data_IF_882304384557
#
_entry.id   IF_882304384557
#
_cell.length_a   1.000
_cell.length_b   1.000
_cell.length_c   1.000
_cell.angle_alpha   90.00
_cell.angle_beta   90.00
_cell.angle_gamma   90.00
#
_symmetry.space_group_name_H-M   'P 1'
#
loop_
_entity.id
_entity.type
_entity.pdbx_description
1 polymer ?
#
# COMPACT_ATOMS: atom_id res chain seq x y z
N UNK A 1 2.63 23.20 -20.65
CA UNK A 1 3.65 22.89 -21.64
C UNK A 1 5.74 22.63 -20.85
N UNK A 2 6.18 22.08 -21.79
CA UNK A 2 7.57 21.83 -21.13
C UNK A 2 8.76 22.42 -21.74
N UNK A 3 8.04 23.95 -21.73
CA UNK A 3 9.42 25.26 -21.70
C UNK A 3 9.87 24.99 -22.80
N UNK A 4 9.33 24.27 -24.30
CA UNK A 4 9.28 24.60 -25.32
C UNK A 4 9.25 25.86 -25.92
N UNK A 5 9.92 26.73 -26.91
CA UNK A 5 9.42 27.77 -27.32
C UNK A 5 8.74 27.42 -28.19
N UNK A 6 8.27 26.33 -28.65
CA UNK A 6 7.62 26.13 -30.00
C UNK A 6 7.07 24.56 -29.74
N UNK A 7 5.79 23.73 -29.55
CA UNK A 7 5.92 22.63 -29.48
C UNK A 7 5.99 21.78 -30.39
N UNK A 8 5.53 22.38 -31.81
CA UNK A 8 5.40 21.73 -32.83
C UNK A 8 7.08 21.13 -33.54
N UNK A 9 8.14 22.10 -33.20
CA UNK A 9 9.52 22.07 -33.66
C UNK A 9 9.97 21.10 -32.29
N UNK A 10 9.81 21.32 -31.04
CA UNK A 10 9.96 20.61 -30.26
C UNK A 10 9.44 18.43 -30.32
N UNK A 11 8.20 18.64 -30.97
CA UNK A 11 8.53 17.35 -31.88
C UNK A 11 8.68 16.83 -33.09
N UNK A 12 9.21 17.59 -34.00
CA UNK A 12 9.77 17.64 -35.14
C UNK A 12 11.44 17.78 -35.22
N UNK A 13 11.86 18.30 -33.97
CA UNK A 13 13.17 18.14 -33.91
C UNK A 13 13.65 16.88 -33.15
N UNK A 14 12.55 16.15 -32.64
CA UNK A 14 13.39 15.09 -31.00
C UNK A 14 12.53 13.56 -31.17
N UNK A 15 11.33 13.92 -31.86
CA UNK A 15 10.57 12.87 -32.06
C UNK A 15 10.81 12.05 -33.82
N UNK A 16 11.02 10.86 -34.07
CA UNK A 16 10.99 10.23 -34.40
C UNK A 16 9.87 10.26 -35.23
N UNK A 17 9.05 9.75 -36.57
CA UNK A 17 8.21 9.70 -37.80
C UNK A 17 7.87 8.54 -37.35
N UNK A 18 8.28 7.19 -37.02
CA UNK A 18 7.78 6.57 -36.69
C UNK A 18 6.92 6.19 -34.86
N UNK A 19 7.49 7.35 -34.17
CA UNK A 19 6.57 7.72 -32.68
C UNK A 19 5.99 8.76 -32.99
N UNK A 20 5.68 8.99 -34.43
CA UNK A 20 4.67 10.23 -34.59
C UNK A 20 3.04 9.75 -34.62
N UNK A 21 2.15 9.74 -34.02
CA UNK A 21 1.37 9.11 -34.60
C UNK A 21 -0.01 9.90 -35.48
N UNK A 22 -0.27 9.56 -36.53
CA UNK A 22 -1.26 10.18 -37.27
C UNK A 22 -2.84 9.86 -37.18
N UNK A 23 -3.76 10.91 -37.44
CA UNK A 23 -5.07 10.30 -37.09
C UNK A 23 -5.70 9.11 -38.03
N UNK A 24 -5.08 9.27 -38.94
CA UNK A 24 -5.26 8.17 -39.73
C UNK A 24 -5.31 6.83 -39.43
N UNK A 25 -4.10 6.84 -38.84
CA UNK A 25 -3.51 5.32 -38.68
C UNK A 25 -4.60 4.86 -37.08
N UNK A 26 -4.87 6.02 -36.13
CA UNK A 26 -5.94 5.82 -35.65
C UNK A 26 -7.18 5.45 -35.40
N UNK A 27 -7.62 5.11 -36.41
CA UNK A 27 -8.42 5.18 -37.46
C UNK A 27 -8.79 3.82 -38.29
N UNK A 28 -7.16 3.16 -38.81
CA UNK A 28 -7.13 2.42 -39.54
C UNK A 28 -7.30 0.97 -39.34
N UNK A 29 -7.48 0.41 -38.03
CA UNK A 29 -7.87 -1.13 -37.40
C UNK A 29 -9.31 -1.11 -37.47
N UNK A 30 -10.20 -0.66 -38.64
CA UNK A 30 -11.53 -0.91 -38.99
C UNK A 30 -11.53 -2.01 -40.55
N UNK A 31 -12.58 -2.76 -40.24
CA UNK A 31 -12.82 -4.01 -41.56
C UNK A 31 -13.17 -2.66 -42.46
N UNK A 32 -12.84 -2.64 -44.02
CA UNK A 32 -13.00 -2.05 -44.97
C UNK A 32 -14.34 -1.50 -45.11
N UNK A 33 -15.31 -1.89 -44.42
CA UNK A 33 -16.39 -2.18 -45.22
C UNK A 33 -17.86 -0.86 -44.06
N UNK A 34 -16.85 -0.34 -43.18
CA UNK A 34 -17.59 0.04 -41.81
C UNK A 34 -16.82 1.37 -41.36
N UNK A 35 -17.80 2.35 -41.74
CA UNK A 35 -17.40 3.55 -41.97
C UNK A 35 -16.59 4.08 -40.82
N UNK A 36 -15.29 4.98 -40.68
CA UNK A 36 -14.77 5.05 -39.48
C UNK A 36 -15.38 5.81 -37.97
N UNK A 37 -14.72 5.04 -37.61
CA UNK A 37 -15.68 5.17 -35.79
C UNK A 37 -15.31 6.70 -35.64
N UNK A 38 -16.38 7.91 -36.38
CA UNK A 38 -16.62 8.80 -35.74
C UNK A 38 -16.73 9.10 -33.46
N UNK A 39 -15.34 8.91 -33.57
CA UNK A 39 -15.50 8.49 -31.85
C UNK A 39 -15.41 10.23 -31.76
N UNK A 40 -16.82 10.64 -30.66
CA UNK A 40 -17.28 11.65 -30.01
C UNK A 40 -15.96 11.98 -29.22
N UNK A 41 -14.86 11.43 -29.38
CA UNK A 41 -13.88 11.42 -28.20
C UNK A 41 -12.68 12.65 -28.77
N UNK A 42 -12.96 13.04 -30.39
CA UNK A 42 -12.31 13.48 -31.06
C UNK A 42 -12.58 14.78 -32.02
N UNK A 43 -14.11 14.68 -31.88
CA UNK A 43 -14.37 15.44 -33.40
C UNK A 43 -14.26 17.34 -32.59
N UNK A 44 -13.78 17.36 -31.72
CA UNK A 44 -13.11 19.12 -31.43
C UNK A 44 -12.12 19.09 -31.37
N UNK A 45 -11.09 17.76 -31.94
CA UNK A 45 -10.09 18.40 -32.11
C UNK A 45 -9.22 18.85 -33.54
N UNK A 46 -8.15 19.71 -33.10
CA UNK A 46 -7.59 20.39 -34.49
C UNK A 46 -7.58 19.30 -35.37
N UNK A 47 -7.82 18.86 -36.68
CA UNK A 47 -7.47 17.73 -38.15
C UNK A 47 -5.62 17.93 -37.67
N UNK A 48 -4.65 19.18 -37.43
CA UNK A 48 -3.23 19.02 -37.24
C UNK A 48 -2.95 19.33 -35.92
N UNK A 49 -3.40 18.59 -35.23
CA UNK A 49 -3.36 17.65 -33.70
C UNK A 49 -2.44 16.65 -33.86
N UNK A 50 -0.88 16.58 -33.26
CA UNK A 50 -0.27 15.60 -33.61
C UNK A 50 0.08 14.94 -32.50
N UNK A 51 -0.05 13.34 -31.94
CA UNK A 51 -0.06 12.19 -31.36
C UNK A 51 1.38 12.05 -31.05
N UNK A 52 1.79 11.72 -30.02
CA UNK A 52 2.93 10.60 -30.05
C UNK A 52 2.54 9.63 -29.42
N UNK A 53 3.28 8.60 -29.52
CA UNK A 53 3.51 7.48 -28.98
C UNK A 53 4.09 7.68 -27.16
N UNK A 54 4.17 6.59 -26.58
CA UNK A 54 5.16 6.32 -25.60
C UNK A 54 6.42 6.25 -25.88
N UNK A 55 6.79 5.76 -26.58
CA UNK A 55 8.53 5.93 -27.19
C UNK A 55 8.44 7.26 -27.16
N UNK A 56 7.94 8.24 -28.18
CA UNK A 56 8.38 9.64 -28.95
C UNK A 56 7.72 10.09 -27.40
N UNK A 57 6.99 10.21 -26.45
CA UNK A 57 6.93 10.90 -25.01
C UNK A 57 8.24 10.91 -24.38
N UNK A 58 9.00 9.82 -23.96
CA UNK A 58 10.01 9.70 -23.41
C UNK A 58 11.22 10.75 -24.05
N UNK A 59 11.11 10.33 -25.26
CA UNK A 59 12.39 11.37 -26.14
C UNK A 59 12.10 12.69 -25.72
N UNK A 60 10.54 12.99 -25.81
CA UNK A 60 10.70 14.55 -25.68
C UNK A 60 10.92 15.02 -24.11
N UNK A 61 10.65 13.75 -23.22
CA UNK A 61 10.81 14.16 -21.16
C UNK A 61 12.43 14.24 -21.61
N UNK A 62 13.00 13.30 -22.42
CA UNK A 62 14.33 13.50 -22.28
C UNK A 62 15.33 14.43 -22.89
N UNK A 63 14.85 14.67 -23.91
CA UNK A 63 15.20 16.40 -24.42
C UNK A 63 15.18 17.63 -23.26
N UNK A 64 13.86 17.57 -22.75
CA UNK A 64 13.33 18.67 -21.94
C UNK A 64 13.95 19.46 -20.98
N UNK A 65 14.10 20.69 -20.93
CA UNK A 65 15.16 21.38 -19.57
C UNK A 65 14.23 21.86 -18.49
N UNK A 66 12.53 21.65 -18.51
CA UNK A 66 12.06 21.56 -17.41
C UNK A 66 12.63 21.06 -15.95
N UNK A 67 12.27 21.85 -15.11
CA UNK A 67 12.42 21.16 -13.83
C UNK A 67 11.68 19.61 -13.62
N UNK A 68 10.45 19.77 -13.71
CA UNK A 68 10.16 18.00 -13.35
C UNK A 68 10.61 17.50 -14.64
N UNK A 69 10.51 17.12 -15.90
CA UNK A 69 11.27 16.24 -17.18
C UNK A 69 12.61 15.60 -16.39
N UNK A 70 13.46 17.08 -15.98
CA UNK A 70 14.66 16.62 -15.38
C UNK A 70 14.07 15.39 -14.43
N UNK A 71 14.04 15.75 -12.98
CA UNK A 71 13.56 15.19 -12.13
C UNK A 71 12.92 13.48 -12.78
N UNK A 72 12.31 13.29 -13.27
CA UNK A 72 11.51 12.58 -13.98
C UNK A 72 12.89 11.78 -14.62
N UNK A 73 13.79 12.04 -16.00
CA UNK A 73 14.61 11.39 -16.37
C UNK A 73 15.40 11.53 -15.20
N UNK A 74 16.03 12.06 -14.57
CA UNK A 74 16.82 11.32 -13.20
C UNK A 74 16.56 10.24 -12.35
N UNK A 75 15.28 10.37 -12.22
CA UNK A 75 14.37 9.20 -11.43
C UNK A 75 14.67 7.75 -12.64
N UNK A 76 14.21 7.48 -13.65
CA UNK A 76 14.06 6.65 -14.86
C UNK A 76 16.01 6.06 -14.68
N UNK A 77 16.65 7.35 -14.77
CA UNK A 77 18.00 6.27 -15.46
C UNK A 77 18.89 6.21 -14.25
N UNK A 78 18.76 6.69 -12.71
CA UNK A 78 19.39 6.55 -11.61
C UNK A 78 18.52 5.40 -10.72
N UNK A 79 17.13 5.23 -10.83
CA UNK A 79 16.40 4.41 -10.45
C UNK A 79 16.12 3.07 -11.18
N UNK A 80 15.43 3.37 -12.10
CA UNK A 80 14.49 2.56 -12.81
C UNK A 80 15.02 1.43 -13.96
N UNK A 81 15.67 2.14 -14.49
CA UNK A 81 16.67 1.40 -15.72
C UNK A 81 17.89 0.65 -15.14
N UNK A 82 18.13 1.37 -13.49
CA UNK A 82 19.93 -0.19 -12.91
C UNK A 82 18.69 -0.71 -12.41
N UNK A 83 17.56 -0.61 -12.21
CA UNK A 83 16.98 -2.05 -10.92
C UNK A 83 16.66 -3.32 -12.12
N UNK A 84 16.20 -2.35 -13.61
CA UNK A 84 15.45 -3.26 -14.31
C UNK A 84 16.88 -3.78 -14.56
N UNK A 85 17.81 -3.74 -15.19
CA UNK A 85 18.76 -3.85 -15.73
C UNK A 85 19.73 -4.95 -14.64
N UNK A 86 19.43 -4.89 -13.53
CA UNK A 86 20.23 -5.78 -12.56
C UNK A 86 19.33 -7.07 -12.02
N UNK A 87 18.04 -6.59 -11.90
CA UNK A 87 17.05 -7.42 -11.53
C UNK A 87 16.22 -8.32 -12.25
N UNK A 88 15.72 -7.31 -13.67
CA UNK A 88 15.05 -7.98 -14.52
C UNK A 88 13.45 -7.21 -14.64
N UNK A 89 13.36 -6.54 -13.10
CA UNK A 89 12.27 -5.97 -13.24
C UNK A 89 12.10 -4.49 -12.08
N UNK A 90 11.09 -3.49 -12.23
CA UNK A 90 11.50 -2.63 -11.04
C UNK A 90 10.15 -2.44 -10.66
N UNK A 91 10.38 -2.99 -9.15
CA UNK A 91 9.09 -3.19 -8.54
C UNK A 91 8.68 -1.38 -7.34
N UNK A 92 7.59 -1.03 -7.36
CA UNK A 92 7.63 0.47 -6.93
C UNK A 92 7.75 -0.16 -5.11
N UNK A 93 7.51 -1.63 -5.37
CA UNK A 93 7.25 -2.05 -3.28
C UNK A 93 8.78 -2.53 -2.84
N UNK A 94 10.22 -2.09 -3.91
CA UNK A 94 11.50 -1.94 -3.38
C UNK A 94 11.89 -1.06 -2.37
N UNK A 95 10.98 0.25 -2.02
CA UNK A 95 11.86 0.61 -1.07
C UNK A 95 10.84 0.20 0.21
N UNK A 96 11.39 -1.30 0.68
CA UNK A 96 10.85 -1.91 2.16
C UNK A 96 11.59 -3.01 2.13
N UNK A 97 12.80 -1.92 3.53
CA UNK A 97 13.50 -2.72 4.78
C UNK A 97 13.80 -3.87 4.46
N UNK A 98 14.83 -3.78 4.30
CA UNK A 98 15.90 -4.96 5.91
C UNK A 98 15.78 -4.63 7.12
N UNK A 99 14.37 -4.41 7.35
CA UNK A 99 13.80 -4.02 8.65
C UNK A 99 14.55 -4.82 9.95
N UNK A 100 15.54 -3.96 10.67
CA UNK A 100 15.88 -4.65 11.85
C UNK A 100 15.44 -5.03 12.91
N UNK A 101 15.06 -6.51 12.47
CA UNK A 101 13.84 -7.36 12.85
C UNK A 101 14.41 -7.55 14.42
N UNK A 102 15.18 -6.96 15.42
CA UNK A 102 15.58 -6.94 16.29
C UNK A 102 14.54 -5.77 17.20
N UNK A 103 14.23 -4.62 16.23
CA UNK A 103 13.43 -3.57 16.56
C UNK A 103 12.12 -4.59 17.67
N UNK A 104 11.94 -5.87 16.63
CA UNK A 104 10.50 -6.30 17.34
C UNK A 104 10.90 -7.99 18.10
N UNK A 105 12.10 -7.45 18.53
CA UNK A 105 11.98 -8.80 19.78
C UNK A 105 10.98 -8.46 20.69
N UNK A 106 10.70 -9.69 20.94
CA UNK A 106 9.42 -10.43 21.94
C UNK A 106 8.12 -9.14 21.81
N UNK A 107 8.05 -8.38 20.65
CA UNK A 107 7.08 -7.45 20.55
C UNK A 107 5.77 -8.33 19.84
N UNK A 108 4.70 -8.42 20.49
CA UNK A 108 2.91 -8.99 19.80
C UNK A 108 3.39 -8.24 18.21
N UNK A 109 3.25 -8.57 17.06
CA UNK A 109 3.07 -8.00 15.83
C UNK A 109 2.24 -8.78 14.93
N UNK A 110 1.49 -7.99 13.97
CA UNK A 110 0.92 -8.75 12.82
C UNK A 110 1.70 -8.29 11.52
N UNK A 111 2.37 -9.71 10.85
CA UNK A 111 2.85 -9.55 9.57
C UNK A 111 2.37 -9.50 8.29
N UNK A 112 2.61 -9.10 7.51
CA UNK A 112 2.24 -9.88 6.15
C UNK A 112 3.67 -9.50 5.07
N UNK A 113 3.59 -10.71 4.54
CA UNK A 113 4.38 -11.51 3.78
C UNK A 113 4.43 -11.90 2.41
N UNK A 114 5.04 -11.26 1.33
CA UNK A 114 5.26 -11.91 -0.06
C UNK A 114 5.13 -13.24 -0.54
N UNK A 115 4.51 -14.04 -0.96
CA UNK A 115 4.82 -15.24 -1.19
C UNK A 115 5.39 -15.46 -2.72
N UNK A 116 4.36 -15.37 -3.77
CA UNK A 116 5.10 -15.94 -5.27
C UNK A 116 3.87 -14.80 -5.80
N UNK A 117 4.20 -14.13 -6.97
CA UNK A 117 2.97 -13.81 -7.98
C UNK A 117 2.23 -12.76 -7.16
N UNK A 118 1.39 -12.35 -6.83
CA UNK A 118 0.20 -11.31 -6.31
C UNK A 118 -0.49 -12.02 -4.94
N UNK A 119 0.57 -12.99 -4.85
CA UNK A 119 -0.17 -13.99 -2.83
C UNK A 119 0.84 -13.39 -2.07
N UNK A 120 -0.22 -12.86 -1.39
CA UNK A 120 0.28 -12.38 0.47
C UNK A 120 -0.64 -12.77 1.40
N UNK A 121 0.36 -13.47 2.39
CA UNK A 121 0.12 -14.15 3.93
C UNK A 121 0.00 -13.04 4.75
N UNK A 122 -0.60 -12.88 5.49
CA UNK A 122 -0.46 -12.07 6.83
C UNK A 122 -0.86 -13.16 7.85
N UNK A 123 -0.36 -12.88 8.68
CA UNK A 123 -0.49 -13.41 10.20
C UNK A 123 -0.13 -12.43 11.36
N UNK A 124 -0.37 -12.90 13.08
CA UNK A 124 0.07 -12.54 13.58
C UNK A 124 1.18 -13.28 14.47
N UNK A 125 2.18 -12.93 15.45
CA UNK A 125 3.34 -13.43 16.51
C UNK A 125 3.73 -12.52 17.64
N UNK A 126 4.44 -13.44 18.68
CA UNK A 126 5.26 -12.34 19.32
C UNK A 126 6.66 -12.80 19.36
N UNK A 127 6.98 -13.95 18.03
CA UNK A 127 8.21 -14.15 18.23
C UNK A 127 8.39 -14.10 16.40
N UNK A 128 8.79 -12.65 15.89
CA UNK A 128 8.65 -12.74 14.64
C UNK A 128 9.50 -13.04 13.96
N UNK A 129 11.10 -13.40 14.24
CA UNK A 129 12.04 -14.34 13.53
C UNK A 129 12.25 -15.47 13.44
N UNK A 130 12.09 -15.99 14.75
CA UNK A 130 11.02 -17.83 14.47
C UNK A 130 10.44 -17.97 13.37
N UNK A 131 8.94 -17.40 13.75
CA UNK A 131 7.99 -17.30 12.77
C UNK A 131 8.46 -17.40 11.01
N UNK A 132 9.27 -16.37 10.88
CA UNK A 132 10.02 -15.83 9.53
C UNK A 132 10.60 -17.02 8.79
N UNK A 133 11.82 -16.96 10.25
CA UNK A 133 12.72 -18.77 9.68
C UNK A 133 11.63 -19.83 9.17
N UNK A 134 10.91 -20.17 9.83
CA UNK A 134 9.21 -21.61 9.76
C UNK A 134 8.57 -20.75 8.63
N UNK A 135 8.55 -19.75 7.90
CA UNK A 135 7.68 -19.46 6.74
C UNK A 135 8.61 -19.43 5.73
N UNK A 136 10.17 -19.22 5.65
CA UNK A 136 10.92 -19.51 4.55
C UNK A 136 11.05 -21.01 4.39
N UNK A 137 11.37 -21.49 5.60
CA UNK A 137 11.24 -23.20 4.80
C UNK A 137 10.67 -24.02 4.16
N UNK A 138 8.56 -23.51 4.86
CA UNK A 138 7.63 -24.47 4.60
C UNK A 138 7.12 -23.36 3.21
N UNK A 139 7.34 -22.14 2.82
CA UNK A 139 6.35 -21.08 2.37
C UNK A 139 7.30 -20.51 1.09
N UNK A 140 8.60 -20.64 1.66
CA UNK A 140 9.60 -19.68 0.37
C UNK A 140 9.13 -18.51 0.61
N UNK A 141 8.75 -17.70 1.18
CA UNK A 141 8.33 -16.38 0.88
C UNK A 141 9.40 -15.39 0.34
N UNK A 142 9.59 -14.86 -0.59
CA UNK A 142 10.25 -14.04 -1.02
C UNK A 142 10.34 -12.43 -0.30
N UNK A 143 9.26 -11.90 0.07
CA UNK A 143 9.67 -10.34 0.93
C UNK A 143 9.01 -10.03 2.07
N UNK A 144 9.05 -9.54 2.95
CA UNK A 144 8.25 -8.49 4.20
C UNK A 144 7.45 -7.27 3.66
N UNK A 145 6.64 -7.22 3.57
CA UNK A 145 5.91 -6.33 2.65
C UNK A 145 5.58 -5.06 4.01
N UNK A 146 5.03 -5.86 5.15
CA UNK A 146 4.98 -4.63 6.58
C UNK A 146 4.81 -5.74 7.70
N UNK A 147 5.50 -4.89 9.09
CA UNK A 147 4.91 -5.20 10.28
C UNK A 147 4.45 -4.32 11.18
N UNK A 148 3.38 -4.86 11.57
CA UNK A 148 2.57 -4.17 12.57
C UNK A 148 2.87 -4.51 14.53
N UNK A 149 3.50 -4.19 14.55
CA UNK A 149 4.27 -3.29 16.33
C UNK A 149 2.54 -3.46 17.21
N UNK A 150 2.40 -4.35 18.03
CA UNK A 150 0.89 -3.96 18.68
C UNK A 150 1.22 -4.08 20.16
N UNK A 151 0.71 -3.45 21.23
CA UNK A 151 0.80 -3.61 22.52
C UNK A 151 1.11 -4.96 23.47
N UNK A 152 -0.02 -5.21 22.52
CA UNK A 152 -0.61 -6.96 23.55
C UNK A 152 -1.16 -8.00 22.16
N UNK A 153 -1.27 -9.24 22.33
CA UNK A 153 -1.42 -10.28 21.54
C UNK A 153 -2.88 -10.29 21.53
N UNK A 154 -3.58 -9.69 21.81
CA UNK A 154 -5.14 -9.39 21.71
C UNK A 154 -5.13 -8.50 21.14
N UNK A 155 -4.22 -7.67 20.61
CA UNK A 155 -4.62 -6.55 19.49
C UNK A 155 -4.44 -7.10 18.73
N UNK A 156 -2.91 -7.84 18.17
CA UNK A 156 -2.37 -8.06 17.17
C UNK A 156 -4.13 -9.38 16.62
N UNK A 157 -4.67 -10.05 17.58
CA UNK A 157 -5.89 -11.36 17.20
C UNK A 157 -6.46 -10.45 16.14
N UNK A 158 -7.51 -9.35 17.38
CA UNK A 158 -8.45 -8.69 16.64
C UNK A 158 -8.02 -8.16 15.43
N UNK A 159 -6.86 -7.07 15.03
CA UNK A 159 -6.03 -6.37 13.74
C UNK A 159 -6.12 -7.73 12.58
N UNK A 160 -5.77 -8.76 13.12
CA UNK A 160 -5.77 -10.07 11.97
C UNK A 160 -7.34 -10.33 11.69
N UNK A 161 -8.04 -10.32 12.90
CA UNK A 161 -9.54 -10.59 12.10
C UNK A 161 -10.28 -9.38 11.47
N UNK A 162 -9.62 -8.18 11.79
CA UNK A 162 -10.21 -7.28 10.93
C UNK A 162 -9.83 -6.98 9.53
N UNK A 163 -8.48 -7.51 9.23
CA UNK A 163 -7.84 -8.14 7.99
C UNK A 163 -8.51 -8.78 7.04
N UNK A 164 -8.90 -10.30 7.96
CA UNK A 164 -9.28 -11.42 7.76
C UNK A 164 -11.11 -10.88 7.17
N UNK A 165 -11.81 -10.05 7.68
CA UNK A 165 -13.09 -9.48 7.15
C UNK A 165 -13.03 -8.69 6.25
N UNK A 166 -11.80 -8.02 5.83
CA UNK A 166 -11.52 -6.76 5.08
C UNK A 166 -10.94 -7.64 3.44
N UNK A 167 -10.27 -8.87 3.73
CA UNK A 167 -10.00 -9.33 2.80
C UNK A 167 -11.36 -10.22 1.99
N UNK A 168 -12.04 -10.99 3.09
CA UNK A 168 -13.21 -11.40 2.27
C UNK A 168 -14.10 -10.49 1.99
N UNK A 169 -13.74 -9.20 2.42
CA UNK A 169 -15.49 -7.98 1.81
C UNK A 169 -15.10 -7.58 0.52
N UNK A 170 -13.85 -7.49 -0.04
CA UNK A 170 -13.14 -7.31 -0.32
C UNK A 170 -13.39 -8.46 -2.17
N UNK A 171 -13.58 -9.77 -1.26
CA UNK A 171 -13.19 -10.97 -2.51
C UNK A 171 -12.35 -11.50 -3.05
N UNK A 172 -11.23 -10.95 -2.03
CA UNK A 172 -9.95 -11.20 -2.51
C UNK A 172 -8.91 -12.22 -1.49
N UNK A 173 -9.83 -13.15 -0.45
CA UNK A 173 -9.07 -14.33 0.02
C UNK A 173 -8.81 -15.79 -1.30
N UNK A 174 -7.65 -15.73 -0.83
CA UNK A 174 -7.44 -17.00 -1.63
C UNK A 174 -6.59 -18.17 -0.53
N UNK A 175 -6.80 -19.80 -0.66
CA UNK A 175 -6.07 -20.72 -0.56
C UNK A 175 -4.93 -20.93 -1.02
N UNK A 176 -3.98 -20.99 -0.19
CA UNK A 176 -2.23 -21.55 -0.97
C UNK A 176 -1.41 -22.62 -0.24
N UNK A 177 -1.44 -23.61 -0.85
CA UNK A 177 -1.01 -24.87 -0.45
C UNK A 177 -2.11 -25.11 0.83
N UNK A 178 -1.97 -25.33 2.29
CA UNK A 178 -3.22 -25.53 2.99
C UNK A 178 -3.23 -24.08 4.23
N UNK A 179 -2.54 -23.11 3.41
CA UNK A 179 -2.50 -21.97 4.71
C UNK A 179 -4.27 -20.92 4.10
N UNK A 180 -4.67 -20.81 5.26
CA UNK A 180 -6.36 -19.84 4.75
C UNK A 180 -6.14 -18.03 5.19
N UNK A 181 -5.24 -17.76 5.49
CA UNK A 181 -4.51 -16.19 6.05
C UNK A 181 -3.78 -15.75 4.27
N UNK A 182 -4.23 -15.88 3.66
CA UNK A 182 -3.85 -15.53 2.51
C UNK A 182 -4.35 -14.34 1.65
N UNK A 183 -4.04 -13.49 0.57
CA UNK A 183 -5.14 -12.94 -0.03
C UNK A 183 -4.31 -12.63 -1.71
N UNK A 184 -4.60 -12.63 -2.52
CA UNK A 184 -4.24 -12.58 -3.99
C UNK A 184 -4.65 -10.76 -4.17
N UNK A 185 -4.14 -10.19 -4.63
CA UNK A 185 -3.88 -8.74 -4.73
C UNK A 185 -3.07 -8.22 -5.70
N UNK A 186 -3.45 -7.60 -7.35
CA UNK A 186 -2.51 -6.77 -8.22
C UNK A 186 -1.62 -5.86 -7.24
N UNK A 187 -0.31 -5.51 -8.00
CA UNK A 187 0.68 -4.33 -7.28
C UNK A 187 -0.34 -2.95 -7.25
N UNK A 188 -0.98 -2.55 -7.86
CA UNK A 188 -1.52 -1.58 -8.39
C UNK A 188 -2.31 -0.88 -6.69
N UNK A 189 -3.40 -1.99 -6.38
CA UNK A 189 -4.09 -2.49 -6.07
C UNK A 189 -3.79 -2.56 -4.19
N UNK A 190 -2.69 -3.10 -3.74
CA UNK A 190 -2.02 -3.45 -3.01
C UNK A 190 -1.67 -2.15 -2.02
N UNK A 191 -1.03 -1.39 -2.71
CA UNK A 191 -0.73 0.24 -1.64
C UNK A 191 -2.17 0.42 -1.35
N UNK A 192 -3.04 0.70 -2.00
CA UNK A 192 -4.73 0.91 -1.53
C UNK A 192 -4.87 -0.23 -0.40
N UNK A 193 -4.91 -1.22 -0.47
CA UNK A 193 -4.88 -1.94 0.65
C UNK A 193 -3.85 -2.42 1.83
N UNK A 194 -3.14 -1.83 1.43
CA UNK A 194 -1.69 -1.68 2.59
C UNK A 194 -2.48 -0.42 4.02
N UNK A 195 -3.04 0.56 2.89
CA UNK A 195 -3.23 1.80 3.38
C UNK A 195 -4.56 2.05 4.25
N UNK A 196 -5.17 1.18 3.97
CA UNK A 196 -6.23 0.62 4.63
C UNK A 196 -5.83 -0.22 6.03
N UNK A 197 -5.13 -0.79 5.94
CA UNK A 197 -4.54 -1.82 7.01
C UNK A 197 -3.85 -0.78 8.42
N UNK A 198 -3.21 -0.25 7.84
CA UNK A 198 -2.78 0.72 8.62
C UNK A 198 -3.52 1.75 9.10
N UNK A 199 -4.47 1.92 8.38
CA UNK A 199 -5.98 2.71 9.23
C UNK A 199 -6.59 2.22 10.43
N UNK A 200 -6.67 0.57 10.09
CA UNK A 200 -7.13 -0.05 10.36
C UNK A 200 -6.48 -0.64 12.14
N UNK A 201 -5.05 -0.75 11.89
CA UNK A 201 -4.30 -1.15 12.49
C UNK A 201 -3.83 0.10 13.85
N UNK A 202 -4.02 1.61 13.43
CA UNK A 202 -4.15 2.71 14.05
C UNK A 202 -5.23 3.00 15.01
N UNK A 203 -6.63 2.60 14.45
CA UNK A 203 -7.82 2.73 15.22
C UNK A 203 -7.80 1.41 16.09
N UNK A 204 -6.88 0.17 16.12
CA UNK A 204 -7.11 -0.50 17.14
C UNK A 204 -6.69 -0.08 18.15
N UNK A 205 -5.49 0.43 17.98
CA UNK A 205 -4.63 0.82 19.13
C UNK A 205 -4.83 2.21 19.89
N UNK A 206 -5.71 3.06 19.44
CA UNK A 206 -6.18 4.19 19.84
C UNK A 206 -7.31 3.60 20.70
N UNK A 207 -8.46 3.04 19.73
CA UNK A 207 -9.74 2.27 20.64
C UNK A 207 -9.27 1.74 22.65
N UNK A 208 -8.13 1.01 22.63
CA UNK A 208 -7.19 0.82 23.69
C UNK A 208 -7.42 1.63 24.85
N UNK A 209 -6.40 3.00 24.14
CA UNK A 209 -6.01 4.11 25.63
C UNK A 209 -7.45 4.25 26.08
N UNK A 210 -8.42 4.95 25.28
CA UNK A 210 -9.79 5.28 25.87
C UNK A 210 -10.19 4.25 26.73
N UNK A 211 -10.31 3.37 26.19
CA UNK A 211 -11.14 1.95 27.50
C UNK A 211 -10.07 1.58 28.77
N UNK A 212 -9.12 2.08 28.53
CA UNK A 212 -7.88 1.37 29.60
C UNK A 212 -8.30 2.75 30.76
N UNK A 213 -8.45 3.77 29.71
CA UNK A 213 -8.75 5.03 30.76
C UNK A 213 -10.13 5.67 31.52
N UNK A 214 -11.05 4.98 30.63
CA UNK A 214 -12.30 4.71 31.29
C UNK A 214 -12.46 3.98 32.46
N UNK A 215 -11.85 2.57 32.25
CA UNK A 215 -11.65 1.30 33.39
C UNK A 215 -11.21 1.50 34.28
N UNK A 216 -10.10 2.74 34.20
CA UNK A 216 -8.92 2.89 35.59
C UNK A 216 -10.00 3.94 36.13
N UNK A 217 -10.48 5.12 35.62
CA UNK A 217 -11.35 6.00 36.10
C UNK A 217 -12.65 5.45 36.91
N UNK A 218 -12.98 4.18 36.28
CA UNK A 218 -14.23 3.87 37.12
C UNK A 218 -13.84 2.60 38.41
N UNK A 219 -12.30 2.31 38.32
CA UNK A 219 -11.36 1.78 39.45
C UNK A 219 -11.60 2.54 40.74
N UNK A 220 -11.08 3.43 40.28
CA UNK A 220 -10.77 4.50 41.57
C UNK A 220 -12.02 5.25 42.07
N UNK A 221 -13.10 5.07 41.52
CA UNK A 221 -14.61 5.76 42.29
C UNK A 221 -15.27 4.71 42.68
N UNK A 222 -14.61 3.44 41.98
CA UNK A 222 -14.93 2.03 43.31
C UNK A 222 -14.29 2.02 43.86
N UNK A 223 -12.94 2.22 44.10
CA UNK A 223 -12.20 2.20 45.33
C UNK A 223 -12.50 3.03 46.67
N UNK A 224 -12.87 4.45 45.95
CA UNK A 224 -12.85 5.68 46.96
C UNK A 224 -14.41 5.45 47.07
N UNK A 225 -15.65 5.28 46.51
CA UNK A 225 -16.91 4.89 47.04
C UNK A 225 -16.43 3.52 48.36
N UNK A 226 -15.71 2.71 48.46
CA UNK A 226 -15.50 1.51 49.44
C UNK A 226 -14.32 2.34 50.63
N UNK A 227 -13.77 3.23 50.34
CA UNK A 227 -13.21 4.15 51.24
C UNK A 227 -13.94 4.80 52.18
N UNK A 228 -15.23 5.62 51.62
CA UNK A 228 -16.03 6.19 51.97
C UNK A 228 -17.40 5.25 53.44
N UNK A 229 -17.47 3.63 52.33
CA UNK A 229 -18.34 3.11 53.12
C UNK A 229 -17.74 1.85 54.34
N UNK A 230 -16.50 2.35 54.50
CA UNK A 230 -15.43 1.79 55.45
C UNK A 230 -15.62 3.35 56.51
N UNK A 231 -15.59 4.28 56.48
CA UNK A 231 -15.21 5.45 57.26
C UNK A 231 -16.76 5.79 57.58
N UNK A 232 -17.57 4.90 57.06
CA UNK A 232 -19.54 5.18 57.53
C UNK A 232 -19.38 4.13 58.65
N UNK A 233 -19.04 3.19 58.10
CA UNK A 233 -18.80 2.21 59.09
C UNK A 233 -18.12 1.91 60.49
N UNK A 234 -17.10 3.13 60.39
CA UNK A 234 -16.24 3.55 61.93
C UNK A 234 -17.21 4.32 62.57
N UNK A 235 -17.64 5.24 61.98
CA UNK A 235 -18.19 6.08 62.84
C UNK A 235 -19.51 5.93 62.96
N UNK A 236 -20.94 4.76 62.71
CA UNK A 236 -21.56 4.13 63.38
C UNK A 236 -21.25 3.53 64.79
N UNK A 237 -19.90 2.58 64.71
CA UNK A 237 -19.23 2.18 65.70
C UNK A 237 -19.04 2.76 66.98
N UNK A 238 -18.50 3.53 66.62
CA UNK A 238 -18.32 4.38 67.76
C UNK A 238 -19.38 6.14 68.53
N UNK A 239 -20.29 5.86 68.17
CA UNK A 239 -21.32 6.41 68.07
C UNK A 239 -21.85 5.86 69.30
N UNK A 240 -22.02 4.31 69.22
CA UNK A 240 -22.38 3.21 70.17
C UNK A 240 -21.78 3.06 70.90
N UNK A 241 -21.17 3.33 71.94
CA UNK A 241 -20.57 3.13 72.94
C UNK A 241 -20.31 4.22 73.91
#
# INVERSE_FOLDING_TARGET
>A
MLDYNDTTQAIRKNVDNDDIIIIGELFEGGVCQTPPLKSELFENEDPQTVFINESGFYTIIFASKKAEAIKFRKWVTSEVLPSIRKIGSYNLIDNYIEEDLEKYHNKDCVYIIHIKDNIYKYGNTSHIFKRLQAHKTNLNYNKIIKIYEMNNMNNAIKLENKIKTLVKTLKINTVYNTHVEIFKVDNNNLQNLIKKIDDLSLKTSKLLKNNNDNNLELLKEKNRNLELQIELFKLSNNNSS
#
